data_IF_155061137164
#
_entry.id   IF_155061137164
#
_cell.length_a   1.000
_cell.length_b   1.000
_cell.length_c   1.000
_cell.angle_alpha   90.00
_cell.angle_beta   90.00
_cell.angle_gamma   90.00
#
_symmetry.space_group_name_H-M   'P 1'
#
loop_
_entity.id
_entity.type
_entity.pdbx_description
1 polymer ?
#
# COMPACT_ATOMS: atom_id res chain seq x y z
N UNK A 1 1.81 -17.54 -6.63
CA UNK A 1 1.45 -18.13 -7.98
C UNK A 1 1.66 -17.73 -9.26
N UNK A 2 2.58 -18.55 -10.38
CA UNK A 2 2.78 -17.72 -11.05
C UNK A 2 2.01 -17.29 -12.19
N UNK A 3 1.82 -16.13 -12.64
CA UNK A 3 1.18 -15.18 -13.72
C UNK A 3 1.71 -15.71 -15.14
N UNK A 4 0.81 -16.29 -16.02
CA UNK A 4 1.12 -16.34 -17.25
C UNK A 4 1.43 -14.81 -17.98
N UNK A 5 2.60 -14.87 -19.03
CA UNK A 5 2.40 -13.69 -19.89
C UNK A 5 1.16 -13.16 -20.40
N UNK A 6 0.78 -12.09 -20.54
CA UNK A 6 -0.27 -11.76 -21.18
C UNK A 6 -0.14 -11.65 -22.79
N UNK A 7 -1.91 -11.39 -23.03
CA UNK A 7 -1.77 -11.64 -24.60
C UNK A 7 -1.04 -10.64 -25.59
N UNK A 8 0.05 -10.84 -26.37
CA UNK A 8 1.32 -9.91 -27.17
C UNK A 8 2.41 -9.93 -26.37
N UNK A 9 2.56 -10.43 -25.38
CA UNK A 9 3.70 -10.89 -24.45
C UNK A 9 4.18 -12.13 -24.20
N UNK A 10 5.44 -12.44 -23.74
CA UNK A 10 6.43 -13.15 -23.76
C UNK A 10 6.94 -13.14 -22.38
N UNK A 11 7.49 -14.93 -21.46
CA UNK A 11 8.41 -14.64 -20.53
C UNK A 11 9.83 -14.03 -21.02
N UNK A 12 10.02 -13.58 -22.16
CA UNK A 12 11.05 -12.69 -22.44
C UNK A 12 11.05 -11.52 -22.21
N UNK A 13 9.59 -10.74 -22.38
CA UNK A 13 9.39 -9.45 -22.17
C UNK A 13 9.10 -9.24 -20.18
N UNK A 14 9.50 -10.16 -19.55
CA UNK A 14 9.55 -9.67 -17.87
C UNK A 14 10.49 -8.91 -17.62
N UNK A 15 10.22 -7.85 -16.96
CA UNK A 15 11.54 -7.10 -16.32
C UNK A 15 11.36 -7.26 -15.25
N UNK A 16 10.38 -7.21 -14.46
CA UNK A 16 10.20 -6.94 -13.12
C UNK A 16 9.09 -8.33 -12.42
N UNK A 17 10.14 -9.04 -11.33
CA UNK A 17 8.77 -10.08 -11.07
C UNK A 17 8.99 -9.96 -9.50
N UNK A 18 8.05 -9.68 -8.58
CA UNK A 18 8.08 -9.91 -6.94
C UNK A 18 6.85 -10.87 -7.17
N UNK A 19 7.41 -12.66 -6.19
CA UNK A 19 7.51 -13.55 -6.39
C UNK A 19 7.23 -13.77 -4.84
N UNK A 20 7.57 -12.81 -3.76
CA UNK A 20 7.43 -13.06 -2.07
C UNK A 20 8.22 -14.28 -1.43
N UNK A 21 9.15 -15.13 -2.32
CA UNK A 21 9.44 -16.30 -2.10
C UNK A 21 10.35 -16.68 -0.80
N UNK A 22 11.06 -15.68 -0.79
CA UNK A 22 11.94 -15.68 0.54
C UNK A 22 10.27 -15.58 1.92
N UNK A 23 11.37 -15.22 3.08
CA UNK A 23 10.42 -14.82 4.80
C UNK A 23 11.21 -13.38 5.30
N UNK A 24 11.53 -12.50 4.31
CA UNK A 24 11.64 -10.93 4.61
C UNK A 24 11.02 -9.97 3.04
N UNK A 25 10.75 -9.10 3.37
CA UNK A 25 10.06 -8.16 2.24
C UNK A 25 11.78 -7.66 1.75
N UNK A 26 11.92 -7.96 0.42
CA UNK A 26 12.79 -7.42 -0.40
C UNK A 26 13.03 -5.86 -0.36
N UNK A 27 14.33 -5.27 -0.10
CA UNK A 27 14.82 -3.94 -0.39
C UNK A 27 14.17 -3.06 -1.70
N UNK A 28 13.15 -3.50 -2.72
CA UNK A 28 13.06 -2.93 -3.57
C UNK A 28 11.41 -2.11 -3.04
N UNK A 29 11.16 -2.56 -1.43
CA UNK A 29 9.77 -2.14 -1.05
C UNK A 29 10.42 -1.66 0.27
N UNK A 30 9.56 0.11 0.39
CA UNK A 30 9.57 0.50 1.52
C UNK A 30 7.72 -0.06 2.31
N UNK A 31 7.89 0.01 3.76
CA UNK A 31 7.41 -0.30 4.45
C UNK A 31 6.05 1.00 4.79
N UNK A 32 6.13 1.89 4.44
CA UNK A 32 4.99 3.00 4.66
C UNK A 32 4.76 3.97 2.73
N UNK A 33 3.52 4.32 2.95
CA UNK A 33 3.25 5.46 1.58
C UNK A 33 3.94 6.43 1.45
N UNK A 34 4.71 6.35 0.34
CA UNK A 34 5.32 7.64 0.05
C UNK A 34 4.98 7.51 -2.11
N UNK A 35 5.45 8.31 -2.11
CA UNK A 35 5.62 9.53 -3.68
C UNK A 35 5.87 10.65 -4.29
N UNK A 36 6.35 10.75 -5.37
CA UNK A 36 7.26 11.84 -6.00
C UNK A 36 6.73 13.34 -5.34
N UNK A 37 5.40 13.36 -4.83
CA UNK A 37 5.09 14.95 -4.22
C UNK A 37 5.63 15.01 -2.83
N UNK A 38 6.10 13.59 -2.58
CA UNK A 38 6.60 13.65 -0.87
C UNK A 38 8.25 13.42 -1.44
N UNK A 39 9.30 13.59 -1.93
CA UNK A 39 10.29 13.41 -2.34
C UNK A 39 11.10 11.87 -1.64
N UNK A 40 10.00 10.90 -1.62
CA UNK A 40 10.36 9.78 -1.07
C UNK A 40 9.79 9.57 0.33
N UNK A 41 9.50 11.20 1.22
CA UNK A 41 9.00 10.69 2.79
C UNK A 41 7.87 9.79 2.93
N UNK A 42 7.59 9.22 4.05
CA UNK A 42 6.84 8.60 4.23
C UNK A 42 5.40 9.59 4.69
N UNK A 43 4.52 9.61 4.39
CA UNK A 43 3.14 10.35 4.46
C UNK A 43 2.68 10.18 5.90
N UNK A 44 2.24 11.54 6.35
CA UNK A 44 1.59 11.67 7.60
C UNK A 44 2.67 11.20 8.59
N UNK A 45 3.75 10.56 8.82
CA UNK A 45 4.57 9.89 9.79
C UNK A 45 4.33 10.53 10.91
N UNK A 46 4.53 9.49 11.72
CA UNK A 46 4.83 9.37 13.37
C UNK A 46 6.20 9.67 13.48
N UNK A 47 7.19 9.69 12.66
CA UNK A 47 8.92 9.34 13.01
C UNK A 47 8.95 7.87 13.65
N UNK A 48 8.34 6.80 14.16
CA UNK A 48 8.75 5.88 14.16
C UNK A 48 7.96 4.80 12.79
N UNK A 49 8.17 5.09 11.83
CA UNK A 49 8.45 4.28 10.95
C UNK A 49 6.68 3.67 10.00
N UNK A 50 5.66 4.63 10.85
CA UNK A 50 4.40 4.29 10.56
C UNK A 50 3.81 6.03 8.72
N UNK A 51 2.82 5.29 8.83
CA UNK A 51 2.32 5.84 7.62
C UNK A 51 0.93 6.03 7.50
N UNK A 52 0.05 6.98 6.54
CA UNK A 52 -1.63 6.52 6.17
C UNK A 52 -1.47 7.71 5.24
N UNK A 53 -2.58 7.27 4.34
CA UNK A 53 -2.97 8.56 3.40
C UNK A 53 -3.64 9.79 4.30
N UNK A 54 -4.19 9.73 5.42
CA UNK A 54 -5.13 10.23 6.62
C UNK A 54 -6.30 11.04 5.46
N UNK A 55 -7.13 11.54 6.62
CA UNK A 55 -8.21 12.16 6.26
C UNK A 55 -9.14 11.72 6.87
N UNK A 56 -10.55 12.29 6.95
CA UNK A 56 -11.46 12.11 8.23
C UNK A 56 -12.21 10.57 7.98
N UNK A 57 -11.92 10.13 7.06
CA UNK A 57 -12.43 8.43 6.93
C UNK A 57 -11.44 7.05 6.85
N UNK A 58 -10.24 7.68 7.51
CA UNK A 58 -9.16 6.50 7.28
C UNK A 58 -9.53 6.25 9.02
N UNK A 59 -9.54 5.41 9.44
CA UNK A 59 -9.20 4.90 10.81
C UNK A 59 -8.37 3.82 11.33
N UNK A 60 -7.23 3.77 10.36
CA UNK A 60 -6.34 2.76 9.71
C UNK A 60 -4.75 3.94 10.16
N UNK A 61 -4.07 3.14 10.66
CA UNK A 61 -2.12 3.44 10.61
C UNK A 61 -1.42 2.50 10.27
N UNK A 62 -0.53 2.54 9.04
CA UNK A 62 0.44 1.79 8.64
C UNK A 62 1.26 1.55 9.12
N UNK A 63 1.62 0.35 9.57
CA UNK A 63 2.83 0.49 10.49
C UNK A 63 3.93 -1.02 9.43
N UNK A 64 5.51 -0.57 9.89
CA UNK A 64 6.42 -2.08 9.39
C UNK A 64 6.11 -3.19 9.94
N UNK A 65 5.50 -3.52 11.45
CA UNK A 65 4.78 -4.27 12.37
C UNK A 65 3.74 -5.66 11.82
N UNK A 66 3.13 -4.62 10.45
CA UNK A 66 1.74 -5.20 10.15
C UNK A 66 2.10 -5.73 8.27
N UNK A 67 3.21 -5.70 8.18
CA UNK A 67 4.04 -6.32 6.74
C UNK A 67 4.52 -7.40 7.04
N UNK A 68 4.77 -8.79 6.80
CA UNK A 68 5.13 -9.96 6.89
C UNK A 68 5.13 -10.34 5.36
N UNK A 69 6.01 -11.26 5.08
CA UNK A 69 6.35 -12.35 3.73
C UNK A 69 6.64 -13.65 4.20
N UNK A 70 5.52 -14.56 4.16
CA UNK A 70 5.61 -15.82 4.17
C UNK A 70 4.59 -16.68 3.04
N UNK A 71 5.18 -17.83 2.64
CA UNK A 71 4.51 -18.77 1.79
C UNK A 71 4.40 -18.43 0.83
N UNK A 72 5.39 -17.22 -0.02
CA UNK A 72 5.51 -16.89 -1.37
C UNK A 72 3.93 -16.07 -1.30
N UNK A 73 3.84 -14.95 -0.34
CA UNK A 73 3.02 -14.30 -0.35
C UNK A 73 3.54 -13.09 0.51
N UNK A 74 3.40 -11.31 0.28
CA UNK A 74 3.28 -10.31 0.90
C UNK A 74 1.33 -10.53 1.69
N UNK A 75 1.61 -10.29 2.96
CA UNK A 75 0.42 -10.17 4.22
C UNK A 75 0.45 -8.56 4.19
N UNK A 76 -0.60 -7.75 4.17
CA UNK A 76 -0.92 -6.91 5.17
C UNK A 76 -2.19 -7.34 5.85
N UNK A 77 -1.31 -7.23 7.46
CA UNK A 77 -2.50 -6.96 8.23
C UNK A 77 -3.23 -6.04 9.12
N UNK A 78 -4.13 -5.93 8.99
CA UNK A 78 -5.30 -5.06 9.54
C UNK A 78 -5.51 -5.49 11.06
N UNK A 79 -5.49 -5.02 11.96
CA UNK A 79 -5.77 -5.39 13.42
C UNK A 79 -6.40 -4.26 14.61
N UNK A 80 -7.23 -4.47 15.22
CA UNK A 80 -8.05 -3.79 16.15
C UNK A 80 -6.90 -3.89 16.92
N UNK A 81 -5.82 -2.53 17.01
CA UNK A 81 -4.51 -2.34 17.54
C UNK A 81 -4.44 -1.04 17.80
N UNK A 82 -4.51 0.05 18.87
CA UNK A 82 -4.59 1.88 18.83
C UNK A 82 -3.55 2.02 18.84
N UNK A 83 -3.03 2.79 17.95
CA UNK A 83 -1.90 3.38 17.93
C UNK A 83 -1.87 5.19 17.84
N UNK A 84 -1.03 5.43 18.28
CA UNK A 84 -0.82 7.20 18.26
C UNK A 84 0.36 7.44 16.55
N UNK A 85 -1.07 8.23 15.83
CA UNK A 85 -0.24 8.24 14.12
C UNK A 85 -1.10 10.03 14.03
N UNK A 86 -0.07 10.53 12.97
CA UNK A 86 0.04 11.93 12.84
C UNK A 86 -1.26 11.54 11.23
N UNK A 87 -2.23 12.43 11.57
CA UNK A 87 -3.40 12.28 10.46
C UNK A 87 -2.91 13.48 9.39
N UNK A 88 -3.62 14.02 8.16
CA UNK A 88 -3.24 14.91 7.34
C UNK A 88 -3.54 15.88 7.84
N UNK A 89 -2.55 16.79 7.61
CA UNK A 89 -2.83 18.05 8.14
C UNK A 89 -1.79 18.15 9.50
N UNK A 90 -1.32 17.41 9.86
CA UNK A 90 -0.03 17.49 11.12
C UNK A 90 -0.83 16.93 12.44
N UNK A 91 -1.75 16.35 12.46
CA UNK A 91 -2.89 16.12 13.52
C UNK A 91 -2.16 15.24 13.88
N UNK A 92 -1.88 15.35 15.48
CA UNK A 92 -1.87 13.67 16.03
C UNK A 92 -2.67 13.25 16.54
N UNK A 93 -3.43 11.86 16.46
CA UNK A 93 -4.35 11.13 16.92
C UNK A 93 -4.53 9.99 17.05
N UNK A 94 -5.25 9.05 18.12
CA UNK A 94 -5.36 7.74 18.38
C UNK A 94 -5.79 7.01 16.96
N UNK A 95 -5.08 5.92 16.25
CA UNK A 95 -6.22 5.46 15.16
C UNK A 95 -6.33 3.87 16.08
N UNK A 96 -7.72 4.26 16.35
CA UNK A 96 -8.49 2.14 16.47
C UNK A 96 -7.65 1.01 15.74
N UNK A 97 -7.04 0.88 14.69
CA UNK A 97 -6.32 0.02 13.63
C UNK A 97 -5.23 0.42 13.32
N UNK A 98 -4.22 -0.71 13.50
CA UNK A 98 -2.79 -0.76 12.62
C UNK A 98 -3.28 -1.63 11.98
N UNK A 99 -2.56 -1.15 10.54
CA UNK A 99 -2.69 -1.75 9.35
C UNK A 99 -0.66 -1.96 8.88
N UNK A 100 -1.16 -2.54 7.60
CA UNK A 100 0.30 -2.12 6.89
C UNK A 100 0.00 -1.59 5.53
N UNK A 101 1.48 -1.38 4.96
CA UNK A 101 1.40 -0.63 3.56
C UNK A 101 2.88 -1.04 3.20
N UNK A 102 2.95 -0.80 1.57
CA UNK A 102 4.07 -1.07 1.22
C UNK A 102 4.18 -0.18 -0.14
N UNK A 103 5.23 0.10 -0.69
CA UNK A 103 5.75 1.46 -1.76
C UNK A 103 7.06 1.17 -2.31
N UNK A 104 7.11 0.80 -3.79
CA UNK A 104 8.59 0.69 -4.35
C UNK A 104 8.78 2.04 -5.17
N UNK A 105 8.43 2.85 -4.47
CA UNK A 105 8.89 4.71 -4.80
C UNK A 105 10.47 4.38 -4.83
N UNK A 106 11.04 5.02 -5.81
CA UNK A 106 12.44 5.33 -5.86
C UNK A 106 13.37 3.84 -6.51
N UNK A 107 12.66 2.75 -5.89
CA UNK A 107 13.57 1.01 -6.55
C UNK A 107 12.82 0.33 -7.78
N UNK A 108 11.81 0.40 -7.55
CA UNK A 108 11.05 -0.49 -9.14
C UNK A 108 9.83 0.62 -9.00
N UNK A 109 9.71 1.37 -10.44
CA UNK A 109 9.10 2.32 -11.64
C UNK A 109 8.89 1.56 -12.26
N UNK A 110 7.99 1.78 -13.26
CA UNK A 110 7.96 1.56 -14.63
C UNK A 110 7.08 2.77 -15.51
N UNK A 111 7.15 3.26 -16.61
CA UNK A 111 6.23 3.69 -17.36
C UNK A 111 5.62 3.02 -18.62
N UNK A 112 4.85 2.98 -18.76
CA UNK A 112 4.09 1.36 -19.49
C UNK A 112 4.20 0.42 -19.62
N UNK A 113 3.45 -0.02 -20.17
CA UNK A 113 3.71 -1.85 -20.26
C UNK A 113 2.65 -2.46 -19.31
N UNK A 114 2.51 -3.51 -19.10
CA UNK A 114 1.42 -4.80 -17.99
C UNK A 114 1.91 -4.75 -16.77
N UNK A 115 1.02 -5.00 -16.09
CA UNK A 115 1.22 -4.76 -14.53
C UNK A 115 0.25 -5.69 -14.49
N UNK A 116 0.71 -6.79 -13.80
CA UNK A 116 -0.18 -8.09 -13.27
C UNK A 116 0.39 -8.02 -11.37
N UNK A 117 -0.99 -8.56 -10.92
CA UNK A 117 -0.78 -8.69 -9.91
C UNK A 117 -1.73 -9.83 -9.13
N UNK A 118 -1.64 -10.47 -8.41
CA UNK A 118 -2.64 -11.70 -7.61
C UNK A 118 -3.16 -11.80 -6.29
N UNK A 119 -3.70 -10.84 -6.39
CA UNK A 119 -4.46 -10.42 -5.10
C UNK A 119 -5.44 -11.10 -4.09
N UNK A 120 -5.89 -11.09 -3.15
CA UNK A 120 -6.60 -11.94 -2.30
C UNK A 120 -7.26 -11.19 -1.54
N UNK A 121 -8.34 -10.57 -1.64
CA UNK A 121 -9.09 -9.41 -1.00
C UNK A 121 -9.30 -9.43 0.71
N UNK A 122 -9.07 -9.00 1.79
CA UNK A 122 -9.53 -9.32 2.98
C UNK A 122 -10.84 -9.78 2.88
N UNK A 123 -11.60 -10.75 3.65
CA UNK A 123 -13.22 -10.59 4.22
C UNK A 123 -13.61 -10.16 5.13
N UNK A 124 -14.41 -9.33 5.52
CA UNK A 124 -15.10 -8.07 6.63
C UNK A 124 -15.47 -6.82 6.34
N UNK A 125 -16.15 -6.59 7.08
CA UNK A 125 -16.46 -5.03 6.79
C UNK A 125 -15.45 -4.21 7.36
N UNK A 126 -15.61 -3.00 6.37
CA UNK A 126 -14.70 -1.81 7.30
C UNK A 126 -12.90 -1.95 6.55
N UNK A 127 -13.16 -3.05 5.87
CA UNK A 127 -11.74 -3.31 5.03
C UNK A 127 -11.56 -2.53 3.24
N UNK A 128 -10.66 -2.01 3.59
CA UNK A 128 -10.23 -0.83 2.20
C UNK A 128 -8.96 -1.50 1.07
N UNK A 129 -8.51 -2.81 0.83
CA UNK A 129 -7.58 -2.69 0.07
C UNK A 129 -7.56 -2.15 -1.33
N UNK A 130 -6.20 -1.49 -1.47
CA UNK A 130 -6.27 -0.60 -2.20
C UNK A 130 -4.51 -1.11 -3.14
N UNK A 131 -4.56 -1.14 -4.28
CA UNK A 131 -3.55 -1.38 -5.51
C UNK A 131 -3.61 -0.21 -6.34
N UNK A 132 -2.56 0.80 -6.41
CA UNK A 132 -2.63 1.67 -6.91
C UNK A 132 -1.34 2.00 -7.71
N UNK A 133 -1.16 3.16 -8.29
CA UNK A 133 0.02 3.80 -8.61
C UNK A 133 -0.04 5.07 -8.61
N UNK A 134 1.24 5.14 -7.90
CA UNK A 134 1.49 6.86 -7.81
C UNK A 134 2.93 7.27 -9.04
N UNK A 135 3.26 8.72 -9.04
CA UNK A 135 4.25 9.47 -9.69
C UNK A 135 5.86 8.70 -9.33
N UNK A 136 6.45 8.19 -9.87
CA UNK A 136 8.03 7.88 -9.71
C UNK A 136 9.00 8.50 -9.77
N UNK A 137 10.14 9.05 -8.74
CA UNK A 137 11.11 9.61 -9.20
C UNK A 137 11.58 10.85 -10.22
N UNK A 138 11.31 9.67 -11.53
CA UNK A 138 11.38 10.79 -12.48
C UNK A 138 9.96 11.34 -13.33
N UNK A 139 9.12 11.56 -12.79
CA UNK A 139 7.93 12.09 -12.99
C UNK A 139 7.70 13.83 -13.18
N UNK A 140 8.80 14.32 -12.79
CA UNK A 140 9.13 15.79 -12.96
C UNK A 140 7.76 16.47 -11.96
N UNK A 141 7.33 17.05 -12.74
CA UNK A 141 6.35 17.68 -11.51
C UNK A 141 4.98 17.42 -10.89
N UNK A 142 4.96 16.14 -11.66
CA UNK A 142 4.10 15.42 -11.75
C UNK A 142 3.73 15.00 -10.69
N UNK A 143 2.69 15.38 -9.20
CA UNK A 143 2.18 15.47 -7.74
C UNK A 143 1.13 14.47 -7.70
N UNK A 144 0.79 13.98 -6.59
CA UNK A 144 -0.16 13.13 -5.91
C UNK A 144 -1.42 12.97 -6.93
N UNK A 145 -1.94 14.30 -7.51
CA UNK A 145 -3.02 13.82 -8.97
C UNK A 145 -3.04 13.05 -9.48
N UNK A 146 -2.00 12.69 -9.89
CA UNK A 146 -2.10 11.65 -11.27
C UNK A 146 -1.65 10.15 -10.79
N UNK A 147 -3.13 9.76 -10.14
CA UNK A 147 -3.25 8.36 -9.59
C UNK A 147 -3.38 7.48 -10.41
N UNK A 148 -3.09 6.22 -10.50
CA UNK A 148 -3.90 5.24 -11.20
C UNK A 148 -4.14 3.99 -10.21
N UNK A 149 -5.61 4.05 -9.85
CA UNK A 149 -6.18 2.96 -9.20
C UNK A 149 -6.28 1.48 -9.89
N UNK A 150 -5.82 0.85 -9.64
CA UNK A 150 -6.22 -0.70 -10.15
C UNK A 150 -7.33 -1.58 -9.51
N UNK A 151 -7.27 -1.78 -8.09
CA UNK A 151 -8.20 -2.33 -7.02
C UNK A 151 -8.17 -1.46 -6.26
N UNK A 152 -9.78 -0.64 -5.45
CA UNK A 152 -9.95 -0.31 -4.12
C UNK A 152 -11.45 -0.85 -3.86
N UNK A 153 -11.43 -0.32 -2.47
CA UNK A 153 -12.85 -1.15 -2.27
C UNK A 153 -12.93 -2.18 -1.64
N UNK A 154 -14.35 -2.46 -1.01
CA UNK A 154 -14.56 -3.95 -0.04
C UNK A 154 -15.30 -3.40 0.82
N UNK A 155 -15.46 -2.56 1.23
CA UNK A 155 -16.17 -1.70 2.65
C UNK A 155 -17.34 -1.40 1.94
N UNK A 156 -18.69 -2.36 3.02
CA UNK A 156 -19.87 -2.32 2.57
C UNK A 156 -20.81 -2.16 3.54
N UNK A 157 -20.08 -1.37 4.64
CA UNK A 157 -21.11 -1.05 6.20
C UNK A 157 -21.62 0.14 5.78
N UNK A 158 -22.37 0.53 6.82
CA UNK A 158 -23.09 1.86 6.93
C UNK A 158 -21.84 2.49 8.45
N UNK A 159 -21.82 3.63 8.70
CA UNK A 159 -21.55 4.43 9.64
C UNK A 159 -20.34 4.45 9.52
N UNK A 160 -19.38 4.95 10.60
CA UNK A 160 -18.45 6.02 10.53
C UNK A 160 -17.22 3.82 10.51
N UNK A 161 -15.89 4.39 9.80
CA UNK A 161 -15.04 3.69 9.57
C UNK A 161 -13.79 2.86 10.55
N UNK A 162 -14.15 3.68 11.66
CA UNK A 162 -13.59 2.81 13.05
C UNK A 162 -14.73 1.92 13.47
N UNK A 163 -16.04 1.69 13.65
CA UNK A 163 -17.02 0.86 13.90
C UNK A 163 -17.68 -0.69 13.13
N UNK A 164 -16.84 -0.22 11.46
CA UNK A 164 -17.31 -1.40 10.56
C UNK A 164 -16.15 -2.38 10.57
N UNK A 165 -14.61 -2.38 11.01
CA UNK A 165 -13.87 -3.34 10.90
C UNK A 165 -14.21 -4.17 11.57
N UNK A 166 -14.29 -5.48 11.19
CA UNK A 166 -14.82 -6.57 12.14
C UNK A 166 -14.10 -8.34 11.63
#
# INVERSE_FOLDING_TARGET
MTLSAPAGFTSSDLVYEESFSGTTLDSDWHTYITSNAADGWPWNTNGSGGSTPGGPYNADYDMPSQVSVSDGTLNLTAIKQPISGVNQGGVTQTFPITSGAVSSYGNFEFNGGYLQISMKAPSGDGAWPGLWLMPGDGAGSSGDNFELDIQEGGFTGSGPADQNFS
#
